data_IF_178773351157
#
_entry.id   IF_178773351157
#
_cell.length_a   1.000
_cell.length_b   1.000
_cell.length_c   1.000
_cell.angle_alpha   90.00
_cell.angle_beta   90.00
_cell.angle_gamma   90.00
#
_symmetry.space_group_name_H-M   'P 1'
#
loop_
_entity.id
_entity.type
_entity.pdbx_description
1 polymer ?
#
# COMPACT_ATOMS: atom_id res chain seq x y z
N UNK A 1 15.39 -0.57 -12.09
CA UNK A 1 15.17 -1.47 -11.29
C UNK A 1 14.56 -0.90 -9.72
N UNK A 2 13.21 -0.89 -9.45
CA UNK A 2 12.41 0.01 -8.30
C UNK A 2 12.91 -1.09 -7.08
N UNK A 3 13.50 -0.30 -5.89
CA UNK A 3 13.79 -1.10 -5.31
C UNK A 3 12.72 -1.69 -3.77
N UNK A 4 12.62 -3.26 -3.92
CA UNK A 4 11.66 -3.82 -3.25
C UNK A 4 11.96 -3.59 -2.11
N UNK A 5 12.64 -3.49 -1.55
CA UNK A 5 13.10 -2.87 -0.27
C UNK A 5 12.60 -1.54 0.28
N UNK A 6 12.90 -0.63 -0.48
CA UNK A 6 12.04 1.21 -1.04
C UNK A 6 10.89 0.79 -0.75
N UNK A 7 9.93 0.35 -1.75
CA UNK A 7 8.96 -0.08 -1.71
C UNK A 7 8.57 -0.96 -0.20
N UNK A 8 8.77 -1.98 0.07
CA UNK A 8 8.65 -2.26 1.63
C UNK A 8 8.55 -1.56 2.90
N UNK A 9 9.48 -0.44 2.65
CA UNK A 9 9.60 0.73 3.63
C UNK A 9 8.53 1.66 3.51
N UNK A 10 8.57 2.32 2.32
CA UNK A 10 8.21 3.37 2.35
C UNK A 10 6.28 2.81 2.13
N UNK A 11 6.03 1.64 2.23
CA UNK A 11 4.19 0.90 2.44
C UNK A 11 4.39 1.04 4.06
N UNK A 12 5.43 0.53 4.60
CA UNK A 12 4.83 0.13 6.00
C UNK A 12 5.19 1.46 7.08
N UNK A 13 5.41 2.38 6.44
CA UNK A 13 5.00 3.84 6.94
C UNK A 13 3.87 4.34 6.57
N UNK A 14 3.59 4.76 5.38
CA UNK A 14 2.69 5.10 4.83
C UNK A 14 1.43 4.01 3.93
N UNK A 15 0.37 4.04 4.28
CA UNK A 15 -0.50 2.83 3.42
C UNK A 15 -0.85 3.36 2.23
N UNK A 16 -0.58 2.60 1.14
CA UNK A 16 -0.77 2.97 0.03
C UNK A 16 0.69 3.63 -1.05
N UNK A 17 1.55 4.27 -0.24
CA UNK A 17 2.35 4.90 -1.18
C UNK A 17 3.61 3.74 -1.54
N UNK A 18 3.68 2.21 -1.55
CA UNK A 18 4.63 1.32 -1.84
C UNK A 18 4.03 1.40 -3.27
N UNK A 19 2.82 1.78 -3.92
CA UNK A 19 1.70 1.52 -4.88
C UNK A 19 2.88 2.84 -6.18
N UNK A 20 3.64 3.86 -5.35
CA UNK A 20 4.07 4.78 -6.64
C UNK A 20 5.48 3.61 -7.33
N UNK A 21 6.05 2.80 -6.89
CA UNK A 21 7.29 1.98 -7.07
C UNK A 21 6.33 1.17 -8.16
N UNK A 22 5.33 0.99 -8.30
CA UNK A 22 4.56 0.21 -9.68
C UNK A 22 3.86 1.11 -10.38
N UNK A 23 4.47 2.37 -10.25
CA UNK A 23 3.55 3.61 -11.25
C UNK A 23 2.12 3.68 -11.15
N UNK A 24 1.44 3.27 -9.93
CA UNK A 24 0.09 2.95 -9.92
C UNK A 24 -0.55 4.49 -9.11
N UNK A 25 -0.58 5.27 -9.32
CA UNK A 25 -0.25 6.78 -8.52
C UNK A 25 -1.91 6.77 -8.42
N UNK A 26 -2.95 6.36 -8.80
CA UNK A 26 -4.14 6.42 -8.44
C UNK A 26 -4.73 5.52 -7.28
N UNK A 27 -3.76 4.29 -7.74
CA UNK A 27 -4.69 3.24 -6.37
C UNK A 27 -3.79 3.72 -4.90
N UNK A 28 -2.46 4.28 -5.16
CA UNK A 28 -1.62 4.78 -4.20
C UNK A 28 -2.74 5.79 -2.85
N UNK A 29 -3.17 6.42 -3.89
CA UNK A 29 -4.30 7.33 -2.97
C UNK A 29 -5.26 7.15 -2.61
N UNK A 30 -6.21 6.36 -3.51
CA UNK A 30 -7.28 5.55 -3.36
C UNK A 30 -6.83 4.76 -2.10
N UNK A 31 -6.20 3.46 -1.78
CA UNK A 31 -5.86 2.81 -0.46
C UNK A 31 -5.55 4.00 0.58
N UNK A 32 -4.59 4.97 0.18
CA UNK A 32 -4.46 5.73 1.72
C UNK A 32 -5.30 6.48 2.18
N UNK A 33 -6.33 6.98 1.29
CA UNK A 33 -7.78 7.90 1.84
C UNK A 33 -8.71 6.89 2.49
N UNK A 34 -9.13 5.44 2.31
CA UNK A 34 -9.70 4.46 2.57
C UNK A 34 -9.14 3.71 3.85
N UNK A 35 -7.59 4.13 4.02
CA UNK A 35 -6.98 3.33 5.46
C UNK A 35 -7.13 4.52 6.20
N UNK A 36 -7.41 6.01 6.00
CA UNK A 36 -8.01 7.13 6.93
C UNK A 36 -9.45 6.91 7.14
N UNK A 37 -10.08 6.74 6.35
CA UNK A 37 -11.36 7.29 6.55
C UNK A 37 -11.86 5.91 7.12
N UNK A 38 -11.16 4.65 7.31
CA UNK A 38 -11.39 3.86 8.28
C UNK A 38 -10.85 3.94 9.80
N UNK A 39 -10.03 4.27 9.76
CA UNK A 39 -9.26 4.25 11.11
C UNK A 39 -9.57 5.33 11.83
N UNK A 40 -10.42 7.07 10.92
CA UNK A 40 -10.94 7.89 11.56
C UNK A 40 -12.48 7.12 12.33
N UNK A 41 -13.26 6.18 12.22
CA UNK A 41 -14.03 5.86 12.70
C UNK A 41 -14.10 5.48 14.04
N UNK A 42 -12.69 5.16 14.40
CA UNK A 42 -12.94 4.81 15.93
C UNK A 42 -13.58 3.40 16.61
N UNK A 43 -14.19 2.67 15.38
CA UNK A 43 -14.71 1.71 15.55
C UNK A 43 -13.82 0.59 15.73
N UNK A 44 -13.95 -0.67 16.71
CA UNK A 44 -12.70 -1.56 16.32
C UNK A 44 -12.76 -2.40 15.29
N UNK A 45 -13.59 -2.48 14.33
CA UNK A 45 -14.09 -2.82 12.85
C UNK A 45 -13.36 -2.15 12.33
N UNK A 46 -13.49 -0.75 12.25
CA UNK A 46 -12.78 0.50 11.46
C UNK A 46 -11.35 0.33 11.42
N UNK A 47 -10.70 -0.17 12.65
CA UNK A 47 -9.33 -0.34 12.72
C UNK A 47 -8.76 -1.67 12.22
N UNK A 48 -9.65 -2.63 12.17
CA UNK A 48 -9.01 -3.68 12.03
C UNK A 48 -8.84 -3.89 10.53
N UNK A 49 -9.90 -3.59 10.03
CA UNK A 49 -10.04 -3.28 8.51
C UNK A 49 -9.14 -2.57 7.94
N UNK A 50 -8.62 -1.52 8.48
CA UNK A 50 -7.71 -0.62 8.37
C UNK A 50 -6.51 -1.25 8.29
N UNK A 51 -6.13 -1.76 9.27
CA UNK A 51 -4.80 -2.47 8.96
C UNK A 51 -4.58 -3.57 8.11
N UNK A 52 -5.73 -4.42 8.10
CA UNK A 52 -5.70 -5.37 7.17
C UNK A 52 -5.76 -4.88 5.72
N UNK A 53 -6.42 -3.82 5.18
CA UNK A 53 -6.01 -3.14 4.00
C UNK A 53 -4.50 -2.79 4.28
N UNK A 54 -4.13 -2.15 4.99
CA UNK A 54 -2.69 -1.81 4.80
C UNK A 54 -1.93 -2.62 4.16
N UNK A 55 -1.62 -4.08 5.23
CA UNK A 55 -1.26 -4.80 4.80
C UNK A 55 -1.23 -5.28 3.81
N UNK A 56 -2.36 -5.79 3.45
CA UNK A 56 -2.93 -6.32 2.13
C UNK A 56 -2.48 -5.53 0.73
N UNK A 57 -2.64 -3.75 0.80
CA UNK A 57 -1.97 -2.91 0.00
C UNK A 57 -0.21 -3.41 -0.10
N UNK A 58 0.44 -3.15 1.28
CA UNK A 58 2.09 -3.82 1.36
C UNK A 58 2.66 -4.82 0.78
N UNK A 59 1.57 -5.47 0.62
CA UNK A 59 1.93 -7.09 -0.35
C UNK A 59 1.79 -6.70 -1.71
N UNK A 60 0.72 -6.53 -1.94
CA UNK A 60 0.38 -5.84 -3.28
C UNK A 60 1.38 -5.06 -4.05
N UNK A 61 1.64 -3.79 -3.43
CA UNK A 61 2.41 -2.86 -3.75
C UNK A 61 4.18 -3.78 -4.61
N UNK A 62 3.95 -4.58 -3.20
CA UNK A 62 6.27 -5.71 -3.55
C UNK A 62 5.81 -6.35 -4.49
N UNK A 63 4.62 -7.18 -4.45
CA UNK A 63 4.17 -7.95 -5.62
C UNK A 63 4.17 -7.46 -7.02
N UNK A 64 3.76 -6.42 -7.12
CA UNK A 64 3.43 -5.07 -8.75
C UNK A 64 4.87 -4.98 -8.94
N UNK A 65 5.62 -4.19 -8.26
CA UNK A 65 7.02 -3.92 -8.60
C UNK A 65 7.64 -5.01 -9.04
N UNK A 66 7.81 -6.10 -8.43
CA UNK A 66 8.50 -7.71 -8.38
C UNK A 66 8.02 -8.12 -10.20
N UNK A 67 6.79 -7.77 -10.56
CA UNK A 67 6.15 -8.27 -11.94
C UNK A 67 6.48 -6.82 -12.97
N UNK A 68 6.94 -5.61 -12.82
CA UNK A 68 7.49 -4.45 -13.04
C UNK A 68 9.19 -4.69 -13.61
N UNK A 69 9.99 -5.08 -12.31
CA UNK A 69 10.69 -5.52 -12.50
C UNK A 69 11.59 -6.81 -13.39
N UNK A 70 10.33 -7.46 -13.68
CA UNK A 70 10.70 -9.15 -14.09
C UNK A 70 10.36 -9.08 -15.86
N UNK A 71 9.76 -7.54 -16.27
CA UNK A 71 9.88 -7.47 -17.41
C UNK A 71 10.53 -6.50 -17.92
N UNK A 72 11.05 -5.32 -17.09
CA UNK A 72 12.32 -4.85 -17.24
C UNK A 72 13.55 -5.55 -17.22
#
# INVERSE_FOLDING_TARGET
MASRLATFIVGFFLPGLGYLFSKNYLFAIGVFLVCILLGMTQDIIGIIASNLLWIYALIDADRKVQQINAIE
#
